data_IF_552913641568
#
_entry.id   IF_552913641568
#
_cell.length_a   1.000
_cell.length_b   1.000
_cell.length_c   1.000
_cell.angle_alpha   90.00
_cell.angle_beta   90.00
_cell.angle_gamma   90.00
#
_symmetry.space_group_name_H-M   'P 1'
#
loop_
_entity.id
_entity.type
_entity.pdbx_description
1 polymer ?
#
# COMPACT_ATOMS: atom_id res chain seq x y z
N UNK A 1 10.23 -18.81 42.66
CA UNK A 1 9.98 -20.16 41.79
C UNK A 1 8.47 -19.89 41.88
N UNK A 2 7.49 -19.18 42.35
CA UNK A 2 6.31 -19.33 42.53
C UNK A 2 5.76 -17.83 41.63
N UNK A 3 6.86 -17.13 41.87
CA UNK A 3 6.45 -15.32 41.58
C UNK A 3 6.47 -15.32 39.99
N UNK A 4 7.62 -16.43 39.13
CA UNK A 4 8.12 -16.42 37.70
C UNK A 4 7.23 -17.15 37.33
N UNK A 5 6.30 -17.68 37.88
CA UNK A 5 5.07 -18.67 37.07
C UNK A 5 3.78 -17.49 37.17
N UNK A 6 3.36 -16.48 37.49
CA UNK A 6 2.72 -15.10 37.99
C UNK A 6 2.84 -14.64 36.70
N UNK A 7 4.18 -13.97 36.63
CA UNK A 7 4.07 -13.41 35.58
C UNK A 7 3.84 -13.61 34.06
N UNK A 8 3.87 -15.08 34.06
CA UNK A 8 2.99 -15.53 32.80
C UNK A 8 2.33 -15.74 32.37
N UNK A 9 1.48 -15.50 33.48
CA UNK A 9 -0.18 -15.22 33.65
C UNK A 9 -0.37 -13.49 33.93
N UNK A 10 0.30 -12.48 34.51
CA UNK A 10 0.03 -11.68 34.41
C UNK A 10 0.66 -10.33 32.82
N UNK A 11 0.90 -11.13 31.97
CA UNK A 11 1.43 -10.69 30.43
C UNK A 11 0.35 -9.79 29.62
N UNK A 12 -0.62 -9.61 30.19
CA UNK A 12 -1.70 -8.86 29.08
C UNK A 12 -1.23 -7.17 29.27
N UNK A 13 0.03 -7.09 27.90
CA UNK A 13 -0.66 -6.78 26.59
C UNK A 13 -0.05 -7.39 25.60
N UNK A 14 1.07 -8.27 25.85
CA UNK A 14 1.94 -9.29 24.67
C UNK A 14 2.75 -8.46 23.65
N UNK A 15 2.99 -9.63 23.05
CA UNK A 15 4.53 -8.77 21.73
C UNK A 15 3.25 -9.07 20.45
N UNK A 16 3.28 -8.00 19.69
CA UNK A 16 3.05 -7.94 17.94
C UNK A 16 3.74 -8.18 17.14
N UNK A 17 3.48 -9.30 16.66
CA UNK A 17 4.64 -9.52 15.13
C UNK A 17 3.79 -9.29 14.24
N UNK A 18 4.86 -7.79 13.91
CA UNK A 18 3.26 -7.01 12.52
C UNK A 18 4.42 -7.00 11.66
N UNK A 19 3.94 -7.79 9.96
CA UNK A 19 4.91 -7.85 8.76
C UNK A 19 4.36 -6.14 7.92
N UNK A 20 5.64 -5.82 7.81
CA UNK A 20 4.78 -4.60 7.10
C UNK A 20 5.95 -4.30 5.83
N UNK A 21 5.90 -3.42 4.37
CA UNK A 21 6.23 -3.90 3.28
C UNK A 21 7.48 -2.93 2.55
N UNK A 22 7.41 -1.84 3.36
CA UNK A 22 8.69 -0.65 3.54
C UNK A 22 8.29 -0.75 5.20
N UNK A 23 9.70 0.65 5.31
CA UNK A 23 9.41 1.02 6.97
C UNK A 23 8.08 2.26 6.96
N UNK A 24 7.53 2.03 7.94
CA UNK A 24 5.89 2.68 8.31
C UNK A 24 6.05 3.84 7.82
N UNK A 25 5.27 4.10 6.42
CA UNK A 25 4.88 5.40 6.27
C UNK A 25 3.59 6.28 7.35
N UNK A 26 3.46 7.17 6.87
CA UNK A 26 3.19 8.08 8.07
C UNK A 26 1.91 7.66 8.70
N UNK A 27 0.61 6.64 7.56
CA UNK A 27 -0.42 6.80 8.13
C UNK A 27 0.00 5.23 9.31
N UNK A 28 1.09 4.15 9.01
CA UNK A 28 1.52 3.01 9.62
C UNK A 28 1.96 3.38 11.41
N UNK A 29 2.66 4.47 11.11
CA UNK A 29 3.19 5.41 12.53
C UNK A 29 2.11 6.07 12.83
N UNK A 30 0.88 6.29 12.66
CA UNK A 30 -0.19 7.03 13.20
C UNK A 30 -0.76 6.09 14.05
N UNK A 31 -1.04 4.97 13.42
CA UNK A 31 -1.46 3.49 13.82
C UNK A 31 -0.64 3.03 15.08
N UNK A 32 0.14 3.00 14.90
CA UNK A 32 1.56 2.42 15.92
C UNK A 32 1.38 3.48 16.93
N UNK A 33 1.44 5.11 16.64
CA UNK A 33 1.23 5.62 17.80
C UNK A 33 -0.48 5.65 18.78
N UNK A 34 -1.38 5.48 18.12
CA UNK A 34 -2.66 5.04 18.31
C UNK A 34 -2.80 4.32 19.26
N UNK A 35 -2.11 2.84 18.69
CA UNK A 35 -1.80 1.43 19.37
C UNK A 35 -0.94 1.72 21.29
N UNK A 36 0.35 2.91 20.66
CA UNK A 36 1.52 2.80 22.41
C UNK A 36 0.01 3.86 23.20
N UNK A 37 -1.03 4.29 22.57
CA UNK A 37 -1.87 5.40 23.38
C UNK A 37 -3.01 3.87 23.90
N UNK A 38 -3.49 3.07 23.04
CA UNK A 38 -4.59 2.25 23.43
C UNK A 38 -4.50 1.53 24.56
N UNK A 39 -2.72 0.84 24.30
CA UNK A 39 -2.52 -0.75 24.58
C UNK A 39 -1.13 -0.59 24.82
N UNK A 40 -0.78 0.83 26.15
CA UNK A 40 0.86 1.00 26.40
C UNK A 40 1.69 -0.29 26.97
N UNK A 41 0.85 -1.47 26.93
CA UNK A 41 1.91 -2.49 27.42
C UNK A 41 2.49 -3.55 25.92
N UNK A 42 1.36 -2.98 25.01
CA UNK A 42 1.53 -3.73 23.43
C UNK A 42 2.92 -3.80 23.50
N UNK A 43 3.65 -4.47 23.11
CA UNK A 43 5.59 -4.35 22.40
C UNK A 43 5.17 -4.21 20.99
N UNK A 44 5.35 -3.44 20.12
CA UNK A 44 5.25 -3.85 18.26
C UNK A 44 6.81 -4.00 18.02
N UNK A 45 6.73 -5.48 17.31
CA UNK A 45 7.84 -5.89 16.42
C UNK A 45 7.62 -5.79 15.07
N UNK A 46 7.69 -4.79 14.13
CA UNK A 46 7.62 -5.06 12.99
C UNK A 46 8.71 -5.31 12.24
N UNK A 47 8.50 -6.19 11.18
CA UNK A 47 9.37 -6.81 9.87
C UNK A 47 9.12 -7.00 8.68
N UNK A 48 10.12 -6.35 7.89
CA UNK A 48 10.50 -6.05 6.60
C UNK A 48 10.53 -7.31 5.91
N UNK A 49 9.69 -7.96 5.46
CA UNK A 49 9.29 -8.64 4.77
C UNK A 49 8.78 -8.97 3.34
N UNK A 50 9.66 -9.79 2.11
CA UNK A 50 8.40 -9.61 0.87
C UNK A 50 7.36 -10.29 0.90
N UNK A 51 6.45 -9.64 0.25
CA UNK A 51 4.67 -10.36 0.13
C UNK A 51 4.66 -12.16 0.38
N UNK A 52 5.16 -12.72 -0.22
CA UNK A 52 4.98 -14.32 -0.92
C UNK A 52 5.74 -14.57 1.15
N UNK A 53 6.11 -13.91 1.60
CA UNK A 53 7.11 -14.22 2.77
C UNK A 53 6.38 -13.65 4.21
N UNK A 54 5.57 -12.43 3.91
CA UNK A 54 4.89 -11.71 4.83
C UNK A 54 3.90 -12.87 5.07
N UNK A 55 2.84 -13.14 3.81
CA UNK A 55 1.55 -14.04 3.68
C UNK A 55 1.79 -15.21 4.44
N UNK A 56 3.18 -16.06 4.62
CA UNK A 56 3.51 -16.97 4.99
C UNK A 56 3.67 -17.13 6.46
N UNK A 57 4.37 -15.84 6.78
CA UNK A 57 4.58 -16.36 8.00
C UNK A 57 3.38 -15.64 9.15
N UNK A 58 2.51 -14.82 8.40
CA UNK A 58 0.86 -15.07 9.00
C UNK A 58 0.68 -16.39 9.26
N UNK A 59 0.86 -17.02 7.63
CA UNK A 59 0.17 -18.37 8.10
C UNK A 59 0.38 -19.82 9.60
N UNK A 60 2.02 -19.50 9.29
CA UNK A 60 2.38 -20.09 10.05
C UNK A 60 1.88 -19.76 11.89
N UNK A 61 1.45 -18.39 11.56
CA UNK A 61 1.76 -17.72 13.32
C UNK A 61 3.06 -17.47 13.90
N UNK A 62 4.06 -17.21 12.33
CA UNK A 62 5.44 -16.13 12.79
C UNK A 62 5.26 -14.90 13.10
N UNK A 63 4.29 -14.60 12.02
CA UNK A 63 3.31 -13.17 12.40
C UNK A 63 1.84 -13.34 13.03
N UNK A 64 1.47 -12.23 14.06
CA UNK A 64 0.35 -12.37 14.05
C UNK A 64 -0.42 -11.57 12.47
N UNK A 65 0.02 -10.73 12.48
CA UNK A 65 -0.59 -9.96 11.15
C UNK A 65 0.51 -9.37 10.06
N UNK A 66 -0.29 -8.71 9.09
CA UNK A 66 0.08 -8.12 8.03
C UNK A 66 -0.22 -7.02 7.47
N UNK A 67 0.62 -6.28 7.49
CA UNK A 67 0.20 -5.30 5.94
C UNK A 67 -0.12 -5.59 4.85
N UNK A 68 -0.91 -5.93 3.93
CA UNK A 68 -0.62 -5.62 2.39
C UNK A 68 -1.36 -5.09 1.36
N UNK A 69 -0.89 -4.68 0.26
CA UNK A 69 -1.16 -3.36 -0.47
C UNK A 69 -1.73 -4.09 -1.76
N UNK A 70 -2.59 -3.68 -2.57
CA UNK A 70 -3.52 -3.96 -3.52
C UNK A 70 -3.77 -5.09 -4.03
N UNK A 71 -3.90 -6.17 -2.85
CA UNK A 71 -3.76 -7.45 -2.75
C UNK A 71 -5.44 -7.78 -3.19
N UNK A 72 -5.93 -8.64 -4.08
CA UNK A 72 -7.18 -8.98 -4.02
C UNK A 72 -8.34 -10.24 -3.13
N UNK A 73 -6.61 -10.93 -2.94
CA UNK A 73 -7.35 -12.20 -2.41
C UNK A 73 -5.83 -12.41 -1.95
N UNK A 74 -5.74 -13.43 -0.35
CA UNK A 74 -4.82 -13.90 0.13
C UNK A 74 -5.61 -15.52 0.95
N UNK A 75 -5.70 -16.96 -0.09
CA UNK A 75 -6.16 -18.16 0.44
C UNK A 75 -5.71 -18.49 1.59
N UNK A 76 -6.37 -18.65 2.74
CA UNK A 76 -6.52 -19.15 4.54
C UNK A 76 -6.27 -17.95 4.84
N UNK A 77 -6.47 -16.85 4.37
CA UNK A 77 -6.29 -15.80 5.54
C UNK A 77 -7.43 -14.65 5.32
N UNK A 78 -7.73 -13.87 6.42
CA UNK A 78 -8.71 -12.47 6.18
C UNK A 78 -8.21 -11.48 5.95
N UNK A 79 -8.63 -10.69 4.86
CA UNK A 79 -7.90 -9.20 4.22
C UNK A 79 -9.27 -8.56 5.06
N UNK A 80 -8.69 -7.51 6.25
CA UNK A 80 -9.18 -6.75 7.23
C UNK A 80 -8.93 -5.01 6.28
N UNK A 81 -9.68 -4.22 5.53
CA UNK A 81 -9.64 -3.00 4.89
C UNK A 81 -9.30 -2.43 5.81
N UNK A 82 -8.06 -1.68 5.78
CA UNK A 82 -7.72 -1.05 6.92
C UNK A 82 -7.92 0.68 6.42
N UNK A 83 -7.19 1.12 4.98
CA UNK A 83 -7.43 2.60 4.34
C UNK A 83 -7.25 2.38 2.84
N UNK A 84 -7.54 3.41 2.48
CA UNK A 84 -7.47 3.74 1.28
C UNK A 84 -6.58 4.67 0.65
N UNK A 85 -5.48 4.62 -0.52
CA UNK A 85 -4.38 5.27 -0.66
C UNK A 85 -5.00 5.62 -2.28
N UNK A 86 -5.34 7.16 -2.45
CA UNK A 86 -5.57 8.12 -3.94
C UNK A 86 -4.40 7.28 -5.08
N UNK A 87 -4.46 6.89 -6.12
CA UNK A 87 -3.66 6.96 -7.02
C UNK A 87 -3.48 8.56 -7.71
N UNK A 88 -1.94 8.20 -8.31
CA UNK A 88 -1.92 9.97 -8.81
C UNK A 88 -1.01 9.32 -10.21
N UNK A 89 -1.47 10.31 -11.23
CA UNK A 89 -1.06 10.06 -12.62
C UNK A 89 -0.11 11.37 -12.84
N UNK A 90 0.88 10.73 -13.33
CA UNK A 90 2.33 12.16 -13.62
C UNK A 90 2.34 11.95 -14.95
N UNK A 91 2.47 13.18 -15.77
CA UNK A 91 2.09 13.50 -17.00
C UNK A 91 3.18 14.60 -17.51
N UNK A 92 3.66 15.49 -18.89
CA UNK A 92 4.19 16.71 -19.15
C UNK A 92 3.50 17.62 -18.79
N UNK A 93 3.80 18.68 -18.05
CA UNK A 93 3.26 19.60 -17.66
C UNK A 93 2.63 20.59 -18.78
N UNK A 94 2.86 20.55 -20.15
CA UNK A 94 2.59 21.02 -21.43
C UNK A 94 1.21 20.60 -22.09
N UNK A 95 0.80 19.02 -21.19
CA UNK A 95 0.50 18.05 -21.89
C UNK A 95 -1.51 19.01 -21.67
N UNK A 96 -2.71 18.74 -22.61
CA UNK A 96 -4.23 19.33 -22.31
C UNK A 96 -4.62 18.61 -20.95
N UNK A 97 -4.42 17.45 -20.85
CA UNK A 97 -4.54 16.85 -19.57
C UNK A 97 -4.23 17.34 -18.37
N UNK A 98 -3.06 17.89 -18.34
CA UNK A 98 -2.13 18.72 -17.68
C UNK A 98 -3.53 20.05 -16.21
N UNK A 99 -4.35 19.84 -17.44
CA UNK A 99 -5.47 21.50 -17.32
C UNK A 99 -6.30 20.73 -16.15
N UNK A 100 -6.63 20.02 -16.39
CA UNK A 100 -7.81 18.91 -15.36
C UNK A 100 -7.22 18.92 -13.69
N UNK A 101 -8.14 19.27 -13.10
CA UNK A 101 -8.38 19.22 -11.76
C UNK A 101 -7.46 17.31 -11.26
N UNK A 102 -8.47 16.41 -11.67
CA UNK A 102 -8.34 15.11 -11.54
C UNK A 102 -8.54 14.12 -13.17
N UNK A 103 -8.00 13.34 -13.18
CA UNK A 103 -8.25 12.57 -14.87
C UNK A 103 -8.83 10.66 -14.39
N UNK A 104 -9.53 10.49 -15.43
CA UNK A 104 -9.94 9.20 -15.01
C UNK A 104 -9.47 8.80 -15.95
N UNK A 105 -9.13 6.67 -16.20
CA UNK A 105 -8.42 6.28 -17.06
C UNK A 105 -8.90 6.54 -18.52
N UNK A 106 -10.34 6.49 -18.98
CA UNK A 106 -10.35 7.00 -20.37
C UNK A 106 -10.03 8.15 -20.66
N UNK A 107 -9.59 9.05 -20.14
CA UNK A 107 -8.85 10.28 -20.21
C UNK A 107 -7.11 10.22 -20.82
N UNK A 108 -6.74 8.95 -20.68
CA UNK A 108 -5.26 8.50 -20.80
C UNK A 108 -5.30 7.64 -21.97
N UNK A 109 -6.84 6.59 -22.46
CA UNK A 109 -6.29 5.52 -23.53
C UNK A 109 -5.35 5.93 -24.63
N UNK A 110 -5.29 7.09 -24.89
CA UNK A 110 -4.62 7.36 -26.45
C UNK A 110 -2.80 7.83 -25.93
N UNK A 111 -2.70 7.64 -24.49
CA UNK A 111 -1.39 8.73 -24.11
C UNK A 111 -0.71 7.05 -23.39
N UNK A 112 0.72 6.97 -23.90
CA UNK A 112 1.44 5.86 -23.76
C UNK A 112 1.45 5.58 -22.39
N UNK A 113 1.49 4.46 -21.66
CA UNK A 113 1.60 4.01 -20.75
C UNK A 113 2.82 3.70 -20.12
N UNK A 114 3.60 3.93 -19.06
CA UNK A 114 5.07 3.59 -18.49
C UNK A 114 4.68 3.36 -17.18
N UNK A 115 4.50 1.46 -17.49
CA UNK A 115 4.03 0.74 -16.15
C UNK A 115 5.53 0.27 -15.61
N UNK A 116 5.33 -0.15 -14.19
CA UNK A 116 6.69 -1.13 -13.66
C UNK A 116 6.34 -2.53 -14.12
N UNK A 117 7.12 -3.24 -14.02
CA UNK A 117 7.36 -4.86 -14.72
C UNK A 117 6.29 -5.17 -13.51
N UNK A 118 5.83 -6.60 -13.71
CA UNK A 118 4.79 -7.26 -12.81
C UNK A 118 5.75 -8.11 -11.57
N UNK A 119 6.91 -8.38 -12.14
CA UNK A 119 7.90 -8.80 -11.37
C UNK A 119 7.99 -7.93 -9.91
N UNK A 120 8.24 -6.74 -10.26
CA UNK A 120 8.69 -5.95 -8.99
C UNK A 120 7.45 -5.70 -7.91
N UNK A 121 6.44 -5.43 -8.14
CA UNK A 121 5.03 -5.38 -7.37
C UNK A 121 3.72 -5.96 -8.36
N UNK A 122 3.38 -7.26 -8.37
CA UNK A 122 2.16 -7.99 -8.89
C UNK A 122 0.84 -7.34 -8.60
N UNK A 123 0.82 -7.48 -7.25
CA UNK A 123 -0.44 -6.81 -6.93
C UNK A 123 -0.95 -4.98 -7.49
N UNK A 124 0.32 -3.85 -7.52
CA UNK A 124 0.06 -2.88 -8.02
C UNK A 124 -0.19 -2.82 -9.75
N UNK A 125 0.59 -4.10 -10.55
CA UNK A 125 0.79 -4.05 -12.04
C UNK A 125 -1.07 -4.71 -12.10
N UNK A 126 -1.38 -5.89 -11.53
CA UNK A 126 -2.21 -6.12 -11.92
C UNK A 126 -3.62 -5.34 -11.38
N UNK A 127 -3.63 -4.40 -10.41
CA UNK A 127 -4.75 -3.59 -10.36
C UNK A 127 -5.24 -2.80 -11.49
N UNK A 128 -3.64 -2.00 -11.60
CA UNK A 128 -3.55 -1.27 -13.24
C UNK A 128 -4.30 -1.64 -14.21
N UNK A 129 -3.65 -2.76 -14.53
CA UNK A 129 -3.99 -3.15 -15.85
C UNK A 129 -5.39 -4.21 -15.79
N UNK A 130 -5.74 -4.06 -14.48
CA UNK A 130 -7.32 -4.81 -14.31
C UNK A 130 -8.08 -3.65 -14.21
N UNK A 131 -7.75 -2.41 -13.79
CA UNK A 131 -8.81 -1.28 -13.96
C UNK A 131 -8.46 -0.70 -15.34
N UNK A 132 -7.48 -0.31 -16.15
CA UNK A 132 -7.85 -0.21 -18.01
C UNK A 132 -8.49 -0.80 -18.31
N UNK A 133 -8.51 -2.90 -17.79
CA UNK A 133 -9.21 -3.31 -18.79
C UNK A 133 -10.98 -3.08 -18.20
N UNK A 134 -11.24 -2.98 -16.95
CA UNK A 134 -12.46 -2.61 -16.36
C UNK A 134 -12.93 -1.12 -17.31
N UNK A 135 -12.13 -0.43 -17.43
CA UNK A 135 -13.03 1.16 -18.07
C UNK A 135 -12.46 0.98 -19.52
N UNK A 136 -12.26 -0.81 -20.21
CA UNK A 136 -12.22 -0.56 -21.77
C UNK A 136 -11.36 -0.08 -22.38
N UNK A 137 -10.25 0.41 -22.19
CA UNK A 137 -8.81 1.01 -22.31
C UNK A 137 -7.68 0.18 -22.45
N UNK A 138 -6.99 0.14 -23.50
CA UNK A 138 -5.89 -0.68 -23.43
C UNK A 138 -4.72 0.99 -24.24
N UNK A 139 -4.28 1.39 -23.11
CA UNK A 139 -3.15 2.16 -23.90
C UNK A 139 -1.95 1.94 -24.13
N UNK A 140 -1.08 2.49 -25.25
CA UNK A 140 -0.23 2.10 -25.70
C UNK A 140 0.67 1.86 -25.17
N UNK A 141 2.31 1.25 -25.17
CA UNK A 141 3.08 0.63 -24.29
C UNK A 141 4.46 2.34 -24.52
N UNK A 142 4.79 2.87 -23.16
CA UNK A 142 5.35 3.51 -23.27
C UNK A 142 6.67 2.96 -23.30
N UNK A 143 7.74 3.96 -23.41
CA UNK A 143 9.23 3.57 -23.08
C UNK A 143 9.41 2.66 -22.21
N UNK A 144 10.71 2.17 -21.40
CA UNK A 144 10.31 1.19 -20.26
C UNK A 144 10.20 1.80 -19.15
N UNK A 145 10.04 1.63 -17.74
CA UNK A 145 10.02 2.07 -16.83
C UNK A 145 11.17 1.70 -16.31
N UNK A 146 11.98 2.64 -15.41
CA UNK A 146 13.02 2.31 -14.70
C UNK A 146 12.98 2.87 -12.96
N UNK A 147 13.53 3.29 -12.91
CA UNK A 147 13.12 4.21 -11.48
C UNK A 147 12.08 5.09 -11.48
N UNK A 148 11.07 5.40 -10.78
CA UNK A 148 10.48 6.10 -10.10
C UNK A 148 10.64 7.77 -10.44
N UNK A 149 12.17 8.12 -10.24
CA UNK A 149 12.42 9.37 -10.56
C UNK A 149 13.15 9.71 -11.79
N UNK A 150 13.70 8.40 -12.27
CA UNK A 150 14.39 8.50 -14.01
C UNK A 150 12.98 8.74 -14.60
N UNK A 151 11.81 7.88 -14.59
CA UNK A 151 10.80 7.72 -15.08
C UNK A 151 9.82 9.29 -15.24
N UNK A 152 9.78 9.60 -14.09
CA UNK A 152 9.40 11.14 -13.92
C UNK A 152 10.19 11.86 -14.76
N UNK A 153 11.26 12.09 -14.76
CA UNK A 153 12.91 12.97 -15.47
C UNK A 153 12.10 12.58 -17.02
N UNK A 154 12.68 11.57 -17.51
CA UNK A 154 11.82 11.06 -19.09
C UNK A 154 10.39 11.39 -19.29
N UNK A 155 9.42 11.30 -18.37
CA UNK A 155 7.93 12.26 -19.18
C UNK A 155 8.48 13.41 -18.97
N UNK A 156 8.94 14.32 -18.41
CA UNK A 156 9.12 16.06 -18.54
C UNK A 156 10.21 16.12 -19.68
N UNK A 157 11.09 15.37 -20.39
CA UNK A 157 11.90 15.50 -21.35
C UNK A 157 11.57 14.58 -22.48
N UNK A 158 10.59 14.09 -22.52
CA UNK A 158 10.86 12.84 -23.89
C UNK A 158 9.44 13.12 -24.35
N UNK A 159 9.07 11.95 -25.20
CA UNK A 159 7.91 12.17 -25.81
C UNK A 159 6.31 11.90 -24.72
N UNK A 160 5.47 12.36 -25.20
CA UNK A 160 4.19 12.57 -24.65
C UNK A 160 4.27 10.91 -23.80
N UNK A 161 4.09 10.58 -22.54
CA UNK A 161 3.36 8.90 -21.51
C UNK A 161 3.32 9.68 -20.62
N UNK A 162 2.65 8.98 -20.17
CA UNK A 162 2.55 9.13 -18.46
C UNK A 162 2.87 7.56 -17.37
N UNK A 163 2.47 7.87 -16.26
CA UNK A 163 2.74 7.28 -15.67
C UNK A 163 1.87 7.25 -14.08
N UNK A 164 1.86 6.03 -13.45
CA UNK A 164 0.94 5.60 -11.94
C UNK A 164 1.42 5.60 -11.28
N UNK A 165 0.98 5.78 -9.63
CA UNK A 165 1.94 5.92 -8.72
C UNK A 165 1.07 6.16 -6.98
N UNK A 166 1.26 5.93 -6.34
CA UNK A 166 0.59 6.62 -5.17
C UNK A 166 2.27 6.93 -3.75
N UNK A 167 0.85 7.74 -3.17
CA UNK A 167 1.43 8.82 -2.27
C UNK A 167 2.32 8.16 -1.32
N UNK A 168 3.63 7.87 -1.43
CA UNK A 168 4.49 7.82 -0.15
C UNK A 168 5.08 8.41 0.96
N UNK A 169 5.54 9.77 0.73
CA UNK A 169 6.13 10.90 1.15
C UNK A 169 5.65 12.23 0.37
N UNK A 170 4.86 12.57 0.43
CA UNK A 170 4.42 13.84 -0.56
C UNK A 170 3.94 13.32 -2.13
N UNK A 171 3.88 14.36 -2.54
CA UNK A 171 3.90 14.12 -3.71
C UNK A 171 5.10 15.19 -4.67
N UNK A 172 5.90 14.37 -5.84
CA UNK A 172 6.93 14.50 -6.19
C UNK A 172 6.71 15.91 -7.34
N UNK A 173 7.78 16.60 -7.06
CA UNK A 173 7.86 18.16 -7.93
C UNK A 173 9.03 18.03 -8.43
N UNK A 174 8.39 17.47 -9.88
CA UNK A 174 9.72 17.12 -10.95
C UNK A 174 9.69 18.91 -12.11
N UNK A 175 10.59 19.03 -12.93
CA UNK A 175 10.32 20.14 -13.72
C UNK A 175 9.45 19.48 -14.80
N UNK A 176 8.70 20.19 -15.89
CA UNK A 176 8.12 19.80 -16.69
C UNK A 176 7.02 18.64 -16.47
N UNK A 177 6.68 18.25 -14.98
CA UNK A 177 5.72 17.27 -15.31
C UNK A 177 4.56 17.66 -14.14
N UNK A 178 3.03 17.25 -14.52
CA UNK A 178 2.01 17.65 -13.78
C UNK A 178 1.89 15.88 -12.82
N UNK A 179 1.13 16.35 -11.92
CA UNK A 179 0.55 15.18 -11.07
C UNK A 179 -0.79 15.41 -10.81
N UNK A 180 -1.56 14.76 -11.69
CA UNK A 180 -3.24 14.72 -11.13
C UNK A 180 -3.69 13.43 -10.43
N UNK A 181 -5.09 13.48 -9.26
CA UNK A 181 -4.89 12.13 -8.90
C UNK A 181 -6.19 11.54 -10.22
N UNK A 182 -6.04 10.44 -9.74
CA UNK A 182 -6.65 9.30 -10.42
C UNK A 182 -7.96 9.07 -10.52
N UNK A 183 -9.09 9.37 -10.57
CA UNK A 183 -10.77 8.84 -9.94
C UNK A 183 -10.78 7.87 -9.70
N UNK A 184 -10.72 6.96 -10.29
CA UNK A 184 -10.43 5.36 -10.18
C UNK A 184 -9.34 4.67 -10.67
N UNK A 185 -8.73 3.27 -10.00
CA UNK A 185 -9.25 2.68 -9.24
C UNK A 185 -8.33 3.60 -7.80
N UNK A 186 -8.66 3.37 -6.57
CA UNK A 186 -7.99 3.42 -5.40
C UNK A 186 -7.12 2.44 -4.46
N UNK A 187 -6.23 2.53 -4.22
CA UNK A 187 -5.32 1.60 -3.84
C UNK A 187 -5.90 1.02 -2.49
N UNK A 188 -6.10 -0.34 -2.07
CA UNK A 188 -6.92 -0.21 -0.39
C UNK A 188 -5.64 -0.97 0.27
N UNK A 189 -4.57 -0.72 1.12
CA UNK A 189 -4.46 -1.47 2.39
C UNK A 189 -5.12 -2.39 2.96
N UNK A 190 -4.60 -3.52 3.17
CA UNK A 190 -5.48 -4.70 4.17
C UNK A 190 -4.40 -4.97 5.37
N UNK A 191 -4.78 -5.51 6.60
CA UNK A 191 -4.36 -6.18 7.32
C UNK A 191 -4.53 -7.48 6.92
N UNK A 192 -3.67 -8.39 6.86
CA UNK A 192 -3.93 -9.79 6.70
C UNK A 192 -3.62 -10.73 8.19
N UNK A 193 -4.38 -11.49 8.11
CA UNK A 193 -4.55 -12.06 9.72
C UNK A 193 -5.19 -13.79 9.74
N UNK A 194 -4.89 -14.29 10.44
CA UNK A 194 -5.41 -15.81 10.45
C UNK A 194 -6.98 -15.89 10.53
N UNK A 195 -7.60 -16.61 9.93
CA UNK A 195 -8.96 -16.81 10.11
C UNK A 195 -9.59 -17.11 11.42
N UNK A 196 -10.81 -16.40 11.87
CA UNK A 196 -11.44 -16.58 13.21
C UNK A 196 -11.16 -15.51 14.48
N UNK A 197 -11.42 -15.96 15.76
CA UNK A 197 -11.44 -14.73 16.46
C UNK A 197 -9.33 -14.05 16.74
N UNK A 198 -9.50 -12.51 16.63
CA UNK A 198 -8.37 -11.97 16.67
C UNK A 198 -8.01 -12.46 18.19
N UNK A 199 -6.51 -12.82 18.32
CA UNK A 199 -5.70 -12.30 19.46
C UNK A 199 -5.49 -10.96 20.23
N UNK A 200 -5.25 -10.99 21.65
CA UNK A 200 -5.48 -9.61 22.07
C UNK A 200 -5.04 -8.68 21.11
N UNK A 201 -3.42 -8.96 21.10
CA UNK A 201 -3.11 -7.31 20.58
C UNK A 201 -3.19 -7.13 18.73
N UNK A 202 -3.83 -8.08 17.76
CA UNK A 202 -4.56 -7.81 16.99
C UNK A 202 -5.85 -6.83 17.48
N UNK A 203 -6.47 -7.39 18.05
CA UNK A 203 -7.85 -6.43 18.19
C UNK A 203 -7.18 -5.36 19.01
N UNK A 204 -6.54 -5.03 19.56
CA UNK A 204 -5.79 -3.66 20.30
C UNK A 204 -5.39 -2.81 19.05
N UNK A 205 -4.73 -4.12 18.00
CA UNK A 205 -4.49 -2.64 16.57
C UNK A 205 -5.59 -2.80 15.58
N UNK A 206 -6.73 -3.46 15.68
CA UNK A 206 -7.90 -3.15 14.80
C UNK A 206 -8.38 -1.90 15.47
N UNK A 207 -8.62 -1.93 17.07
CA UNK A 207 -9.68 -0.64 17.80
C UNK A 207 -8.26 0.61 17.37
N UNK A 208 -7.04 1.04 17.70
CA UNK A 208 -6.38 1.65 16.87
C UNK A 208 -6.62 1.97 15.46
N UNK A 209 -6.76 1.56 14.51
CA UNK A 209 -6.89 1.55 13.53
C UNK A 209 -8.35 2.14 13.02
N UNK A 210 -9.57 1.95 13.72
CA UNK A 210 -10.75 2.82 13.91
C UNK A 210 -10.49 4.11 14.46
N UNK A 211 -9.90 4.64 15.06
CA UNK A 211 -9.53 5.40 15.85
C UNK A 211 -8.86 6.36 15.12
N UNK A 212 -8.23 5.82 13.95
CA UNK A 212 -6.95 6.24 13.02
C UNK A 212 -7.98 7.15 11.71
N UNK A 213 -8.82 6.34 10.90
CA UNK A 213 -9.93 6.55 9.82
C UNK A 213 -11.11 7.55 9.95
#
# INVERSE_FOLDING_TARGET
TRQVAADVRAGADGVLRLGTVHGPGDRVYRVLSELAAVAPRVQVRPRRMALPERLSAVRSGELDAALVRALADAPDLELLPVWTDPLYVALPADHPLADRPALDLANLADLPLRLAPREDNPPFHDLITGACRTAGIAPPPGPPFTTFQETLTDIGAGTPSWTVFYEVAGLPEIPRVTVRPLTAPAMTTFLAVTPGPPVPTVRHLLEALIRTT
#
